data_IF_004179405066
#
_entry.id   IF_004179405066
#
_cell.length_a   1.000
_cell.length_b   1.000
_cell.length_c   1.000
_cell.angle_alpha   90.00
_cell.angle_beta   90.00
_cell.angle_gamma   90.00
#
_symmetry.space_group_name_H-M   'P 1'
#
loop_
_entity.id
_entity.type
_entity.pdbx_description
1 polymer ?
#
# COMPACT_ATOMS: atom_id res chain seq x y z
N UNK A 1 18.20 -0.66 -12.83
CA UNK A 1 17.99 -0.21 -12.03
C UNK A 1 17.30 -0.71 -11.35
N UNK A 2 16.33 -1.10 -11.23
CA UNK A 2 15.07 -2.22 -10.27
C UNK A 2 16.27 -3.14 -9.51
N UNK A 3 16.66 -4.14 -10.11
CA UNK A 3 18.08 -5.22 -9.25
C UNK A 3 18.18 -4.33 -8.24
N UNK A 4 18.81 -3.11 -8.68
CA UNK A 4 20.05 -2.63 -7.58
C UNK A 4 19.12 -2.23 -6.49
N UNK A 5 18.01 -1.88 -6.81
CA UNK A 5 16.82 -1.33 -5.76
C UNK A 5 16.59 -2.74 -4.84
N UNK A 6 16.67 -3.27 -5.53
CA UNK A 6 15.67 -4.62 -4.63
C UNK A 6 16.24 -5.55 -4.00
N UNK A 7 18.15 -5.38 -4.29
CA UNK A 7 18.99 -6.20 -3.60
C UNK A 7 19.45 -5.17 -2.30
N UNK A 8 19.15 -3.88 -2.63
CA UNK A 8 19.44 -2.88 -1.53
C UNK A 8 18.43 -3.49 -0.40
N UNK A 9 16.74 -3.35 -0.75
CA UNK A 9 15.85 -3.66 0.33
C UNK A 9 15.82 -4.70 0.77
N UNK A 10 16.10 -6.06 -0.22
CA UNK A 10 16.88 -7.14 0.35
C UNK A 10 17.40 -7.61 1.59
N UNK A 11 18.44 -6.77 1.40
CA UNK A 11 19.88 -7.02 2.54
C UNK A 11 19.55 -6.16 3.58
N UNK A 12 18.37 -5.24 3.88
CA UNK A 12 18.09 -4.44 5.11
C UNK A 12 17.21 -5.33 6.12
N UNK A 13 17.86 -5.35 7.46
CA UNK A 13 17.15 -5.45 8.63
C UNK A 13 15.29 -5.51 9.06
N UNK A 14 14.80 -6.62 9.21
CA UNK A 14 13.24 -6.32 8.99
C UNK A 14 12.64 -5.16 9.34
N UNK A 15 13.47 -4.27 10.89
CA UNK A 15 13.01 -2.75 11.46
C UNK A 15 13.59 -1.46 10.42
N UNK A 16 14.42 -1.74 9.93
CA UNK A 16 14.94 -0.60 9.12
C UNK A 16 13.62 -0.95 7.55
N UNK A 17 13.47 -1.85 7.13
CA UNK A 17 12.69 -1.69 6.18
C UNK A 17 11.29 -1.77 6.31
N UNK A 18 10.67 -2.05 7.68
CA UNK A 18 9.72 -0.97 7.90
C UNK A 18 9.79 0.27 7.84
N UNK A 19 10.28 0.86 8.85
CA UNK A 19 10.79 2.55 9.53
C UNK A 19 10.74 2.99 7.42
N UNK A 20 11.83 2.27 6.38
CA UNK A 20 11.79 3.02 5.89
C UNK A 20 10.44 2.48 4.83
N UNK A 21 9.51 1.82 4.58
CA UNK A 21 8.47 1.62 4.20
C UNK A 21 7.27 2.77 4.33
N UNK A 22 7.26 2.59 5.91
CA UNK A 22 6.56 3.55 6.46
C UNK A 22 6.65 5.07 6.22
N UNK A 23 8.10 5.81 6.04
CA UNK A 23 8.69 6.95 5.73
C UNK A 23 8.01 7.30 3.85
N UNK A 24 8.80 6.16 3.30
CA UNK A 24 8.22 6.10 1.99
C UNK A 24 6.78 6.59 1.76
N UNK A 25 5.60 5.70 2.41
CA UNK A 25 4.28 6.03 1.79
C UNK A 25 3.81 7.69 2.18
N UNK A 26 4.49 8.35 3.59
CA UNK A 26 4.34 9.57 3.80
C UNK A 26 4.87 10.12 2.86
N UNK A 27 5.83 10.00 1.75
CA UNK A 27 6.64 11.03 0.87
C UNK A 27 5.84 10.77 -0.89
N UNK A 28 5.41 9.68 -0.81
CA UNK A 28 4.07 9.75 -1.89
C UNK A 28 2.98 10.48 -1.70
N UNK A 29 2.63 10.94 -0.66
CA UNK A 29 1.12 11.56 0.11
C UNK A 29 1.97 12.92 -0.52
N UNK A 30 2.65 13.17 0.23
CA UNK A 30 3.41 14.70 0.33
C UNK A 30 3.71 15.16 -1.17
N UNK A 31 4.17 14.24 -1.77
CA UNK A 31 4.66 14.68 -3.30
C UNK A 31 3.05 14.68 -4.32
N UNK A 32 2.62 13.36 -4.23
CA UNK A 32 1.41 13.54 -4.87
C UNK A 32 0.35 14.48 -4.56
N UNK A 33 0.35 14.64 -3.74
CA UNK A 33 -0.90 15.57 -3.19
C UNK A 33 -0.88 17.28 -4.01
N UNK A 34 0.12 17.97 -3.86
CA UNK A 34 0.14 19.46 -4.67
C UNK A 34 0.24 18.59 -6.49
N UNK A 35 0.75 18.04 -6.80
CA UNK A 35 0.54 17.68 -8.42
C UNK A 35 -0.61 17.45 -9.00
N UNK A 36 -1.43 16.72 -7.83
CA UNK A 36 -3.02 16.41 -8.38
C UNK A 36 -3.76 17.67 -7.89
N UNK A 37 -4.05 18.37 -7.11
CA UNK A 37 -4.38 20.05 -6.62
C UNK A 37 -3.74 20.46 -7.58
N UNK A 38 -2.86 20.55 -8.51
CA UNK A 38 -2.65 21.63 -9.86
C UNK A 38 -3.49 21.54 -11.01
N UNK A 39 -3.44 19.77 -11.14
CA UNK A 39 -3.69 19.60 -12.33
C UNK A 39 -5.31 19.19 -12.35
N UNK A 40 -5.99 19.32 -10.87
CA UNK A 40 -7.63 19.12 -10.77
C UNK A 40 -7.97 20.44 -9.77
N UNK A 41 -7.91 21.66 -10.61
CA UNK A 41 -7.97 22.38 -9.31
C UNK A 41 -9.26 22.63 -8.52
N UNK A 42 -10.45 21.86 -9.02
CA UNK A 42 -11.65 21.90 -8.48
C UNK A 42 -11.47 20.31 -7.60
N UNK A 43 -10.72 19.60 -7.55
CA UNK A 43 -11.10 18.80 -6.72
C UNK A 43 -11.22 18.43 -5.00
N UNK A 44 -12.50 17.91 -4.97
CA UNK A 44 -13.36 18.51 -3.28
C UNK A 44 -12.23 17.50 -2.72
N UNK A 45 -11.59 18.13 -1.38
CA UNK A 45 -11.18 16.87 -0.78
C UNK A 45 -12.08 16.56 0.58
N UNK A 46 -12.41 15.45 1.06
CA UNK A 46 -13.04 15.23 2.34
C UNK A 46 -11.82 14.83 3.01
N UNK A 47 -12.29 15.37 4.54
CA UNK A 47 -11.50 14.53 5.52
C UNK A 47 -11.37 13.40 6.04
N UNK A 48 -11.55 12.62 5.02
CA UNK A 48 -11.89 10.44 4.96
C UNK A 48 -12.78 9.84 5.68
N UNK A 49 -12.94 9.51 6.66
CA UNK A 49 -14.08 8.89 7.03
C UNK A 49 -15.10 9.35 7.90
N UNK A 50 -16.20 9.79 7.83
CA UNK A 50 -16.77 10.99 8.71
C UNK A 50 -16.96 9.94 9.88
N UNK A 51 -17.60 8.47 10.31
CA UNK A 51 -17.30 8.07 11.22
C UNK A 51 -15.95 8.19 12.31
N UNK A 52 -15.02 7.97 11.53
CA UNK A 52 -13.31 7.97 12.32
C UNK A 52 -13.22 9.53 12.47
N UNK A 53 -13.68 10.99 11.83
CA UNK A 53 -13.10 12.23 11.77
C UNK A 53 -13.86 12.53 13.82
N UNK A 54 -15.09 11.83 13.84
CA UNK A 54 -16.13 12.49 14.69
C UNK A 54 -16.27 11.49 15.97
N UNK A 55 -14.90 10.36 15.83
CA UNK A 55 -15.01 9.75 17.14
C UNK A 55 -13.47 9.83 18.23
N UNK A 56 -13.02 9.37 19.16
CA UNK A 56 -12.75 9.66 19.89
C UNK A 56 -11.32 9.16 19.65
N UNK A 57 -10.58 9.82 20.32
CA UNK A 57 -9.01 9.56 19.65
C UNK A 57 -8.69 8.50 20.40
N UNK A 58 -8.57 7.80 21.79
CA UNK A 58 -8.50 5.91 21.72
C UNK A 58 -9.11 5.26 20.53
N UNK A 59 -9.95 5.55 19.95
CA UNK A 59 -10.48 4.80 18.96
C UNK A 59 -10.12 5.16 17.53
N UNK A 60 -9.97 6.44 16.84
CA UNK A 60 -8.64 6.65 16.21
C UNK A 60 -7.31 5.79 15.91
N UNK A 61 -7.19 5.83 17.43
CA UNK A 61 -5.61 5.44 17.63
C UNK A 61 -5.41 3.76 17.48
N UNK A 62 -6.55 3.22 18.65
CA UNK A 62 -6.44 1.40 17.80
C UNK A 62 -7.37 1.27 16.90
N UNK A 63 -8.56 1.65 16.37
CA UNK A 63 -9.09 1.03 15.22
C UNK A 63 -8.67 1.91 14.00
N UNK A 64 -8.48 3.25 13.81
CA UNK A 64 -7.89 3.78 12.80
C UNK A 64 -6.16 3.65 12.15
N UNK A 65 -5.97 3.00 13.26
CA UNK A 65 -4.34 3.34 13.18
C UNK A 65 -3.46 1.79 13.30
N UNK A 66 -4.03 1.18 13.96
CA UNK A 66 -4.09 -0.61 14.33
C UNK A 66 -4.73 -1.45 13.54
N UNK A 67 -6.02 -1.16 14.17
CA UNK A 67 -6.53 -2.52 13.32
C UNK A 67 -7.58 -2.55 12.02
N UNK A 68 -7.90 -1.37 11.32
CA UNK A 68 -7.99 -0.77 10.30
C UNK A 68 -7.07 -1.36 9.54
N UNK A 69 -5.78 -0.78 9.56
CA UNK A 69 -4.30 -1.11 8.76
C UNK A 69 -4.53 -2.97 8.19
N UNK A 70 -4.62 -3.17 9.41
CA UNK A 70 -4.33 -4.78 9.98
C UNK A 70 -4.93 -5.64 8.88
N UNK A 71 -6.34 -5.07 9.03
CA UNK A 71 -7.37 -5.79 8.10
C UNK A 71 -7.37 -5.57 6.64
N UNK A 72 -7.01 -4.40 6.16
CA UNK A 72 -6.26 -3.94 5.49
C UNK A 72 -5.41 -4.34 4.65
N UNK A 73 -4.48 -4.87 5.32
CA UNK A 73 -2.99 -5.67 4.74
C UNK A 73 -3.74 -7.06 4.40
N UNK A 74 -4.53 -7.63 5.14
CA UNK A 74 -5.13 -9.31 5.07
C UNK A 74 -5.59 -8.89 3.90
N UNK A 75 -6.65 -8.23 3.52
CA UNK A 75 -7.63 -8.21 2.55
C UNK A 75 -6.83 -8.35 1.36
N UNK A 76 -6.01 -6.93 0.87
CA UNK A 76 -5.51 -6.36 -0.27
C UNK A 76 -4.29 -6.70 -0.50
N UNK A 77 -3.14 -7.03 0.54
CA UNK A 77 -2.12 -7.35 0.19
C UNK A 77 -1.85 -8.73 0.19
N UNK A 78 -2.47 -9.55 1.49
CA UNK A 78 -2.39 -10.93 1.54
C UNK A 78 -3.28 -11.92 0.67
N UNK A 79 -5.09 -11.69 1.03
CA UNK A 79 -6.18 -12.84 0.17
C UNK A 79 -6.12 -11.95 -1.28
N UNK A 80 -6.13 -10.64 -1.79
CA UNK A 80 -6.55 -10.20 -3.53
C UNK A 80 -5.27 -10.79 -4.09
N UNK A 81 -3.56 -10.51 -3.70
CA UNK A 81 -2.29 -11.08 -4.20
C UNK A 81 -2.28 -12.34 -4.22
N UNK A 82 -2.71 -13.48 -3.38
CA UNK A 82 -2.94 -14.54 -3.13
C UNK A 82 -3.80 -15.28 -3.99
N UNK A 83 -5.20 -14.85 -4.08
CA UNK A 83 -5.65 -15.13 -5.74
C UNK A 83 -5.22 -14.90 -6.54
N UNK A 84 -4.60 -13.79 -7.28
CA UNK A 84 -4.14 -13.45 -8.42
C UNK A 84 -3.15 -14.02 -8.89
N UNK A 85 -2.02 -14.50 -7.81
CA UNK A 85 -1.14 -15.74 -8.06
C UNK A 85 -1.28 -16.73 -8.13
N UNK A 86 -2.41 -17.31 -8.25
CA UNK A 86 -3.32 -18.81 -8.78
C UNK A 86 -3.97 -18.87 -10.40
N UNK A 87 -3.68 -17.45 -10.15
CA UNK A 87 -4.59 -16.92 -12.30
C UNK A 87 -3.14 -16.97 -13.02
N UNK A 88 -3.10 -18.44 -13.89
CA UNK A 88 -1.94 -18.50 -14.73
C UNK A 88 -1.42 -17.26 -15.43
N UNK A 89 -2.06 -16.48 -16.18
CA UNK A 89 -1.85 -15.71 -17.02
C UNK A 89 -1.27 -14.28 -16.15
N UNK A 90 -2.13 -14.36 -14.36
CA UNK A 90 -1.54 -12.64 -13.95
C UNK A 90 -0.45 -13.11 -12.76
N UNK A 91 -0.04 -14.52 -12.47
CA UNK A 91 0.72 -14.90 -11.21
C UNK A 91 2.47 -14.38 -11.66
N UNK A 92 2.73 -14.25 -12.76
CA UNK A 92 3.82 -14.26 -13.70
C UNK A 92 4.35 -12.75 -13.46
N UNK A 93 3.07 -11.71 -13.54
CA UNK A 93 3.35 -10.34 -13.85
C UNK A 93 3.16 -9.13 -12.32
N UNK A 94 4.32 -9.40 -12.09
CA UNK A 94 4.18 -8.52 -10.48
C UNK A 94 3.78 -6.98 -10.45
N UNK A 95 3.80 -6.99 -11.35
CA UNK A 95 3.50 -4.95 -11.89
C UNK A 95 1.18 -5.47 -12.13
N UNK A 96 1.48 -5.89 -12.63
CA UNK A 96 -0.09 -6.20 -13.14
C UNK A 96 -1.10 -6.87 -11.56
N UNK A 97 -0.09 -7.46 -10.72
CA UNK A 97 -0.99 -7.72 -9.14
C UNK A 97 -0.89 -6.62 -8.64
N UNK A 98 0.42 -6.10 -8.82
CA UNK A 98 0.31 -4.47 -7.53
C UNK A 98 -0.72 -3.38 -8.04
N UNK A 99 -1.00 -3.34 -9.84
CA UNK A 99 -1.81 -2.63 -9.86
C UNK A 99 -3.36 -2.98 -9.56
N UNK A 100 -3.66 -4.25 -10.06
CA UNK A 100 -5.07 -4.98 -9.40
C UNK A 100 -5.63 -4.59 -7.70
N UNK A 101 -4.39 -4.76 -7.04
CA UNK A 101 -4.66 -4.61 -5.42
C UNK A 101 -4.35 -3.36 -5.18
N UNK A 102 -3.86 -2.72 -6.04
CA UNK A 102 -3.93 -0.85 -5.63
C UNK A 102 -4.95 -0.65 -5.62
N UNK A 103 -5.43 -0.66 -7.03
CA UNK A 103 -7.09 0.07 -7.32
C UNK A 103 -7.94 -0.77 -6.78
N UNK A 104 -8.11 -2.47 -6.50
CA UNK A 104 -8.92 -2.25 -5.55
C UNK A 104 -9.30 -2.14 -4.79
N UNK A 105 -7.77 -1.29 -4.02
CA UNK A 105 -7.98 -1.12 -2.32
C UNK A 105 -8.54 0.60 -2.39
N UNK A 106 -7.97 1.00 -3.46
CA UNK A 106 -8.25 2.58 -3.82
C UNK A 106 -9.84 2.60 -3.86
N UNK A 107 -10.57 2.10 -4.71
CA UNK A 107 -11.90 2.16 -4.85
C UNK A 107 -12.66 1.70 -3.87
N UNK A 108 -12.27 0.74 -2.99
CA UNK A 108 -12.79 0.39 -1.59
C UNK A 108 -13.24 1.51 -0.74
N UNK A 109 -12.24 3.09 -0.66
CA UNK A 109 -12.36 3.79 0.26
C UNK A 109 -13.25 5.17 -0.60
N UNK A 110 -14.06 4.71 -0.94
CA UNK A 110 -15.32 5.83 -1.58
C UNK A 110 -15.39 7.25 -0.81
N UNK A 111 -14.46 7.67 -0.21
CA UNK A 111 -14.85 9.17 -0.04
C UNK A 111 -14.90 10.41 -1.12
N UNK A 112 -13.16 10.62 -1.43
CA UNK A 112 -13.52 11.48 -2.38
C UNK A 112 -12.37 11.15 -3.57
N UNK A 113 -12.04 11.66 -4.59
CA UNK A 113 -11.09 11.43 -6.05
C UNK A 113 -9.49 11.35 -5.27
N UNK A 114 -9.55 12.77 -5.02
CA UNK A 114 -8.29 12.89 -4.55
C UNK A 114 -7.74 11.72 -3.44
N UNK A 115 -8.42 11.57 -2.81
CA UNK A 115 -8.27 10.40 -1.53
C UNK A 115 -7.90 8.85 -2.17
N UNK A 116 -8.94 8.57 -3.18
CA UNK A 116 -8.66 7.36 -4.22
C UNK A 116 -7.11 7.40 -4.67
N UNK A 117 -7.63 8.60 -5.32
CA UNK A 117 -5.70 8.35 -6.01
C UNK A 117 -4.66 8.52 -5.00
N UNK A 118 -4.64 8.73 -3.95
CA UNK A 118 -2.91 9.15 -3.20
C UNK A 118 -3.29 7.65 -2.67
N UNK A 119 -4.46 7.15 -2.01
CA UNK A 119 -4.10 5.68 -1.87
C UNK A 119 -4.29 4.46 -2.35
N UNK A 120 -4.35 4.65 -3.68
CA UNK A 120 -3.95 3.95 -4.85
C UNK A 120 -2.53 3.74 -4.70
N UNK A 121 -2.09 4.92 -4.99
CA UNK A 121 -0.13 4.90 -5.06
C UNK A 121 0.51 4.57 -4.22
N UNK A 122 -0.12 4.74 -2.59
CA UNK A 122 0.39 4.25 -1.47
C UNK A 122 0.23 2.32 -1.82
N UNK A 123 -0.64 1.92 -1.98
CA UNK A 123 -1.62 0.32 -2.04
C UNK A 123 -0.38 -0.26 -2.91
N UNK A 124 -0.21 0.27 -4.11
CA UNK A 124 0.73 -0.12 -5.59
C UNK A 124 2.17 -0.27 -4.82
N UNK A 125 2.52 0.89 -4.07
CA UNK A 125 3.85 0.43 -2.87
C UNK A 125 3.43 -0.63 -2.43
N UNK A 126 3.06 -0.23 -1.65
CA UNK A 126 2.49 -0.89 -0.25
C UNK A 126 2.65 -2.79 -0.90
N UNK A 127 1.75 -3.13 -2.15
CA UNK A 127 1.74 -4.32 -2.64
C UNK A 127 2.89 -4.90 -3.72
N UNK A 128 3.94 -3.85 -3.94
CA UNK A 128 5.50 -3.85 -4.52
C UNK A 128 5.91 -4.54 -3.03
N UNK A 129 6.10 -3.98 -2.02
CA UNK A 129 6.85 -4.17 -0.88
C UNK A 129 6.54 -5.55 -0.27
N UNK A 130 5.42 -5.90 0.03
CA UNK A 130 5.04 -7.28 0.34
C UNK A 130 5.39 -8.23 -0.64
N UNK A 131 5.15 -8.05 -1.93
CA UNK A 131 5.94 -9.16 -3.04
C UNK A 131 7.31 -9.69 -2.75
N UNK A 132 8.22 -8.08 -3.02
CA UNK A 132 9.23 -7.66 -2.34
C UNK A 132 9.68 -8.60 -1.25
N UNK A 133 8.83 -8.69 0.29
CA UNK A 133 9.44 -9.34 1.21
C UNK A 133 8.72 -10.90 1.33
N UNK A 134 8.13 -11.10 0.95
CA UNK A 134 7.66 -12.68 0.26
C UNK A 134 8.54 -13.55 -0.29
N UNK A 135 9.36 -13.21 -1.46
CA UNK A 135 10.36 -13.01 -2.16
C UNK A 135 11.90 -13.58 -1.07
N UNK A 136 11.56 -12.62 0.07
CA UNK A 136 12.80 -12.15 0.87
C UNK A 136 12.60 -13.69 2.00
N UNK A 137 12.03 -13.88 2.56
CA UNK A 137 11.42 -15.11 3.16
C UNK A 137 11.78 -16.27 2.36
N UNK A 138 10.82 -16.31 1.37
CA UNK A 138 11.18 -17.82 0.30
C UNK A 138 12.54 -18.04 0.19
N UNK A 139 13.09 -17.26 -0.46
CA UNK A 139 14.61 -17.25 -0.69
C UNK A 139 15.25 -17.77 0.68
N UNK A 140 15.30 -17.38 2.12
CA UNK A 140 15.84 -17.47 2.93
C UNK A 140 15.77 -18.82 3.70
N UNK A 141 14.29 -19.70 3.23
CA UNK A 141 13.76 -20.56 3.90
C UNK A 141 14.50 -21.90 2.36
N UNK A 142 14.69 -21.47 1.81
CA UNK A 142 15.81 -22.55 0.80
C UNK A 142 16.88 -22.17 1.05
N UNK A 143 18.23 -21.94 1.75
CA UNK A 143 19.47 -21.43 2.21
C UNK A 143 19.53 -21.94 3.38
N UNK A 144 18.32 -22.78 3.86
CA UNK A 144 18.25 -23.51 5.27
C UNK A 144 18.54 -24.57 5.11
#
# INVERSE_FOLDING_TARGET
MLLKINRCIFLMPDWIFIIFSVVFSFIIVVLIYPIVTYVFPNIQQSNGSVNLIDSTFFYKIIVGSLIGPLIETLIFQHLVIKFLKKTKYISKNKLLICIISGILFGISHSYDMLYIINITLIDLYLAYVYLLYENKKRNYHLLK
#
